data_IF_105965189548
#
_entry.id   IF_105965189548
#
_cell.length_a   1.000
_cell.length_b   1.000
_cell.length_c   1.000
_cell.angle_alpha   90.00
_cell.angle_beta   90.00
_cell.angle_gamma   90.00
#
_symmetry.space_group_name_H-M   'P 1'
#
loop_
_entity.id
_entity.type
_entity.pdbx_description
1 polymer ?
#
# COMPACT_ATOMS: atom_id res chain seq x y z
N UNK A 1 -8.02 -0.64 -7.76
CA UNK A 1 -8.52 -0.55 -6.49
C UNK A 1 -7.65 0.18 -5.20
N UNK A 2 -6.65 -0.44 -4.80
CA UNK A 2 -5.44 -0.10 -3.93
C UNK A 2 -5.07 1.71 -4.12
N UNK A 3 -4.45 1.68 -5.72
CA UNK A 3 -4.20 2.81 -6.23
C UNK A 3 -5.29 3.94 -5.39
N UNK A 4 -6.26 3.69 -5.87
CA UNK A 4 -7.53 4.56 -5.94
C UNK A 4 -8.11 4.86 -3.83
N UNK A 5 -7.91 3.46 -3.20
CA UNK A 5 -8.00 3.46 -1.97
C UNK A 5 -7.28 4.54 -1.47
N UNK A 6 -5.49 4.62 -1.97
CA UNK A 6 -4.38 5.29 -0.98
C UNK A 6 -4.19 6.70 -1.18
N UNK A 7 -5.62 6.97 -2.84
CA UNK A 7 -4.87 8.34 -2.67
C UNK A 7 -6.42 8.92 -2.56
N UNK A 8 -7.36 8.39 -1.74
CA UNK A 8 -8.73 8.93 -1.19
C UNK A 8 -8.07 8.94 0.56
N UNK A 9 -7.33 7.94 1.29
CA UNK A 9 -6.53 8.26 2.22
C UNK A 9 -5.66 9.52 2.87
N UNK A 10 -5.36 9.60 1.53
CA UNK A 10 -3.75 10.85 1.31
C UNK A 10 -5.37 12.23 1.60
N UNK A 11 -6.49 12.12 0.46
CA UNK A 11 -7.08 13.46 0.45
C UNK A 11 -7.73 13.86 1.55
N UNK A 12 -8.17 12.81 2.64
CA UNK A 12 -8.92 12.96 3.49
C UNK A 12 -7.66 13.29 4.95
N UNK A 13 -6.75 13.22 4.93
CA UNK A 13 -5.88 13.48 5.55
C UNK A 13 -5.10 12.54 6.78
N UNK A 14 -5.56 11.27 6.01
CA UNK A 14 -5.14 9.88 6.99
C UNK A 14 -3.73 9.31 6.86
N UNK A 15 -3.36 9.78 5.73
CA UNK A 15 -1.73 9.39 5.46
C UNK A 15 -1.73 10.77 5.44
N UNK A 16 -0.50 11.42 6.16
CA UNK A 16 0.49 12.65 5.91
C UNK A 16 1.48 12.86 5.30
N UNK A 17 2.05 13.22 4.51
CA UNK A 17 3.31 13.61 4.22
C UNK A 17 4.95 14.58 5.00
N UNK A 18 5.70 14.14 4.95
CA UNK A 18 6.33 14.89 5.53
C UNK A 18 6.47 16.21 4.77
N UNK A 19 7.07 17.55 5.32
CA UNK A 19 6.96 18.60 5.02
C UNK A 19 7.15 19.03 3.41
N UNK A 20 6.10 19.46 2.89
CA UNK A 20 6.50 20.51 1.50
C UNK A 20 6.23 19.57 0.02
N UNK A 21 6.51 18.03 -0.01
CA UNK A 21 6.27 17.75 -1.44
C UNK A 21 4.94 16.68 -1.61
N UNK A 22 3.94 17.15 -2.30
CA UNK A 22 2.82 16.47 -2.61
C UNK A 22 3.39 14.86 -3.22
N UNK A 23 3.53 13.75 -2.80
CA UNK A 23 4.10 12.81 -3.61
C UNK A 23 2.97 11.70 -3.75
N UNK A 24 2.04 11.39 -4.97
CA UNK A 24 0.54 10.19 -5.12
C UNK A 24 1.53 9.75 -5.85
N UNK A 25 1.74 8.11 -5.12
CA UNK A 25 2.14 6.73 -6.04
C UNK A 25 2.06 7.10 -7.32
N UNK A 26 2.51 6.63 -8.05
CA UNK A 26 2.87 6.48 -9.78
C UNK A 26 1.73 5.29 -10.11
N UNK A 27 1.05 5.23 -11.34
CA UNK A 27 -0.13 4.71 -11.48
C UNK A 27 0.45 3.40 -12.32
N UNK A 28 -0.04 2.56 -12.59
CA UNK A 28 -0.07 1.26 -12.91
C UNK A 28 1.45 1.37 -14.41
N UNK A 29 0.83 2.30 -15.39
CA UNK A 29 1.18 2.08 -16.25
C UNK A 29 2.60 2.94 -16.22
N UNK A 30 3.02 4.04 -15.49
CA UNK A 30 4.23 4.58 -14.90
C UNK A 30 4.94 3.56 -14.44
N UNK A 31 4.58 3.08 -13.34
CA UNK A 31 5.59 2.22 -12.92
C UNK A 31 5.78 0.98 -14.27
N UNK A 32 5.21 0.03 -14.58
CA UNK A 32 5.56 -0.89 -15.62
C UNK A 32 6.79 -0.34 -16.94
N UNK A 33 6.38 1.03 -17.40
CA UNK A 33 7.14 2.04 -18.51
C UNK A 33 8.60 2.41 -18.05
N UNK A 34 8.91 2.66 -16.18
CA UNK A 34 9.93 2.64 -15.73
C UNK A 34 10.85 1.72 -15.40
N UNK A 35 10.62 0.24 -15.52
CA UNK A 35 11.25 -1.05 -14.92
C UNK A 35 11.92 -1.01 -16.43
N UNK A 36 11.58 -0.76 -17.76
CA UNK A 36 12.46 -0.75 -19.15
C UNK A 36 13.38 0.40 -19.00
N UNK A 37 13.36 1.35 -17.81
CA UNK A 37 14.51 2.50 -18.23
C UNK A 37 15.19 2.65 -16.69
N UNK A 38 16.86 2.13 -17.26
CA UNK A 38 17.32 1.92 -15.87
C UNK A 38 17.82 3.14 -15.36
N UNK A 39 17.41 4.13 -14.91
CA UNK A 39 17.61 5.74 -14.82
C UNK A 39 17.15 5.44 -13.02
N UNK A 40 18.30 5.00 -12.33
CA UNK A 40 18.38 5.48 -10.63
C UNK A 40 18.34 6.55 -10.14
N UNK A 41 17.13 7.18 -10.72
CA UNK A 41 16.71 8.92 -9.99
C UNK A 41 15.32 9.09 -9.81
N UNK A 42 14.94 7.59 -9.32
CA UNK A 42 13.22 6.98 -8.84
C UNK A 42 12.72 7.69 -8.05
N UNK A 43 11.71 9.25 -8.62
CA UNK A 43 10.53 10.08 -7.79
C UNK A 43 10.49 9.06 -6.41
N UNK A 44 10.12 9.61 -5.42
CA UNK A 44 9.94 9.05 -4.23
C UNK A 44 8.30 8.43 -4.60
N UNK A 45 7.60 8.94 -5.71
CA UNK A 45 6.12 8.22 -6.03
C UNK A 45 6.69 7.23 -6.88
N UNK A 46 7.30 7.03 -7.78
CA UNK A 46 7.86 6.34 -8.48
C UNK A 46 8.22 4.70 -7.15
N UNK A 47 8.62 5.14 -6.44
CA UNK A 47 9.41 3.87 -5.18
C UNK A 47 8.12 3.46 -4.70
N UNK A 48 7.25 4.55 -3.80
CA UNK A 48 5.70 3.78 -3.73
C UNK A 48 4.90 3.49 -4.64
N UNK A 49 4.92 3.63 -5.54
CA UNK A 49 4.12 3.00 -6.66
C UNK A 49 4.49 1.47 -6.93
N UNK A 50 5.93 1.35 -6.75
CA UNK A 50 6.41 0.07 -7.20
C UNK A 50 6.50 -1.18 -5.61
N UNK A 51 6.06 -0.56 -4.39
CA UNK A 51 6.21 -0.75 -3.59
C UNK A 51 4.10 -1.39 -3.36
N UNK A 52 3.66 -0.57 -3.57
CA UNK A 52 2.38 -0.66 -3.48
C UNK A 52 1.58 -1.60 -4.80
N UNK A 53 2.16 -1.92 -5.63
CA UNK A 53 2.17 -2.95 -6.81
C UNK A 53 2.14 -3.84 -6.22
N UNK A 54 3.46 -4.05 -5.71
CA UNK A 54 3.70 -5.69 -4.79
C UNK A 54 2.93 -6.10 -4.06
N UNK A 55 2.48 -4.96 -2.87
CA UNK A 55 1.44 -5.82 -1.91
C UNK A 55 0.49 -5.63 -2.74
N UNK A 56 -0.33 -5.36 -3.76
CA UNK A 56 -1.62 -5.46 -4.94
C UNK A 56 -1.20 -7.09 -5.52
N UNK A 57 0.40 -7.24 -5.62
CA UNK A 57 0.36 -8.44 -6.45
C UNK A 57 -0.13 -9.75 -5.18
N UNK A 58 0.84 -9.16 -3.77
CA UNK A 58 0.34 -10.27 -2.93
C UNK A 58 -0.99 -10.37 -2.32
N UNK A 59 -2.13 -9.95 -2.48
CA UNK A 59 -3.52 -9.86 -2.30
C UNK A 59 -3.80 -10.85 -3.50
N UNK A 60 -3.22 -11.17 -4.35
CA UNK A 60 -3.92 -12.30 -5.60
C UNK A 60 -5.05 -13.31 -4.52
N UNK A 61 -6.37 -13.68 -5.23
CA UNK A 61 -7.23 -15.00 -4.38
C UNK A 61 -7.30 -14.32 -3.36
N UNK A 62 -6.87 -13.34 -2.66
CA UNK A 62 -8.32 -12.46 -1.76
C UNK A 62 -9.45 -12.04 -2.20
N UNK A 63 -10.70 -12.35 -1.51
CA UNK A 63 -12.34 -11.40 -2.17
C UNK A 63 -12.03 -10.19 -1.84
N UNK A 64 -12.88 -9.86 -2.97
CA UNK A 64 -12.84 -8.12 -2.60
C UNK A 64 -14.24 -7.89 -1.60
N UNK A 65 -14.48 -8.40 -0.33
CA UNK A 65 -14.72 -7.82 0.97
C UNK A 65 -13.42 -8.08 1.77
N UNK A 66 -12.29 -8.70 1.70
CA UNK A 66 -11.39 -8.79 2.64
C UNK A 66 -10.13 -7.66 2.25
N UNK A 67 -10.14 -7.31 0.48
CA UNK A 67 -9.14 -6.16 0.07
C UNK A 67 -9.64 -4.50 0.97
N UNK A 68 -11.40 -4.71 0.64
CA UNK A 68 -11.81 -3.49 1.10
C UNK A 68 -11.88 -3.36 2.90
N UNK A 69 -11.03 -4.52 3.85
CA UNK A 69 -10.87 -4.57 5.15
C UNK A 69 -9.59 -4.10 5.33
N UNK A 70 -8.51 -4.64 4.25
CA UNK A 70 -6.73 -4.17 4.37
C UNK A 70 -6.26 -3.00 5.05
N UNK A 71 -7.00 -1.63 4.29
CA UNK A 71 -6.62 -0.42 4.95
C UNK A 71 -6.82 -0.25 5.80
N UNK A 72 -8.20 -0.58 6.52
CA UNK A 72 -8.56 -0.32 8.23
C UNK A 72 -7.52 -1.17 8.78
N UNK A 73 -7.18 -2.42 8.23
CA UNK A 73 -6.26 -3.25 9.43
C UNK A 73 -5.08 -2.39 9.61
N UNK A 74 -4.66 -2.00 8.41
CA UNK A 74 -3.10 -1.51 8.44
C UNK A 74 -3.23 -0.12 9.23
N UNK A 75 -3.88 0.35 8.98
CA UNK A 75 -4.00 1.85 10.03
C UNK A 75 -4.01 1.52 11.36
N UNK A 76 -4.98 0.48 11.93
CA UNK A 76 -5.70 0.03 13.05
C UNK A 76 -3.83 -0.37 13.78
N UNK A 77 -3.22 -1.33 13.12
CA UNK A 77 -1.90 -1.46 13.47
C UNK A 77 -0.51 -0.22 13.64
N UNK A 78 -0.78 0.39 12.78
CA UNK A 78 -0.28 1.05 12.91
C UNK A 78 -0.15 2.47 14.41
N UNK A 79 0.91 2.02 14.78
CA UNK A 79 1.14 2.84 16.98
C UNK A 79 0.42 4.26 16.46
N UNK A 80 0.40 4.90 15.37
CA UNK A 80 0.28 6.34 15.43
C UNK A 80 -0.72 6.80 15.11
N UNK A 81 -1.46 7.68 16.44
CA UNK A 81 -2.44 8.47 16.69
C UNK A 81 -2.31 9.50 15.72
N UNK A 82 -3.62 9.45 15.14
CA UNK A 82 -3.32 10.79 13.57
C UNK A 82 -3.28 9.93 12.50
N UNK A 83 -2.13 10.52 11.50
CA UNK A 83 -1.59 10.40 10.51
C UNK A 83 -0.50 9.53 10.47
N UNK A 84 -0.26 9.27 9.43
CA UNK A 84 0.56 8.43 9.19
C UNK A 84 1.29 8.62 7.61
N UNK A 85 2.89 8.56 7.51
CA UNK A 85 3.36 8.66 6.13
C UNK A 85 2.60 7.26 5.46
N UNK A 86 3.32 7.92 4.08
CA UNK A 86 2.99 6.96 2.91
C UNK A 86 3.39 5.31 2.65
N UNK A 87 5.29 5.91 3.24
CA UNK A 87 5.40 4.47 3.50
C UNK A 87 5.45 3.53 4.71
N UNK A 88 5.18 4.18 5.79
CA UNK A 88 4.89 3.50 6.89
C UNK A 88 3.81 3.06 6.82
N UNK A 89 2.18 3.49 6.11
CA UNK A 89 1.38 2.91 5.82
C UNK A 89 1.33 1.47 4.91
N UNK A 90 2.13 1.85 3.62
CA UNK A 90 2.54 0.39 2.91
C UNK A 90 3.02 -0.22 3.44
N UNK A 91 4.00 -0.04 4.22
CA UNK A 91 4.75 -1.26 5.37
C UNK A 91 3.22 -1.97 5.87
N UNK A 92 2.39 -1.25 6.95
CA UNK A 92 1.41 -1.67 7.76
C UNK A 92 0.34 -2.12 6.40
N UNK A 93 0.36 -1.74 5.65
CA UNK A 93 -0.43 -2.86 4.47
C UNK A 93 0.03 -4.23 4.26
N UNK A 94 1.20 -4.18 3.96
CA UNK A 94 2.35 -5.67 3.45
C UNK A 94 1.76 -6.94 4.73
N UNK A 95 1.98 -5.91 6.10
CA UNK A 95 2.19 -7.02 7.01
C UNK A 95 0.47 -7.20 7.35
N UNK A 96 -0.42 -6.20 7.42
CA UNK A 96 -2.18 -7.10 7.48
C UNK A 96 -2.10 -7.81 5.39
N UNK A 97 -1.57 -7.93 4.84
CA UNK A 97 -1.59 -8.92 4.03
C UNK A 97 -1.09 -10.09 4.24
N UNK A 98 -0.03 -10.21 5.35
CA UNK A 98 0.73 -11.05 5.35
C UNK A 98 -0.21 -11.92 6.26
N UNK A 99 -0.77 -11.05 7.38
CA UNK A 99 -1.32 -11.78 8.34
C UNK A 99 -2.63 -12.59 8.09
N UNK A 100 -3.13 -11.81 7.30
CA UNK A 100 -4.65 -12.50 6.57
C UNK A 100 -3.85 -13.37 5.67
N UNK A 101 -2.75 -13.87 4.91
CA UNK A 101 -2.67 -15.18 4.61
C UNK A 101 -2.85 -16.07 5.38
N UNK A 102 -2.03 -15.88 6.37
CA UNK A 102 -1.34 -16.70 7.52
C UNK A 102 -2.62 -17.36 7.71
N UNK A 103 -3.20 -16.10 8.75
CA UNK A 103 -4.98 -17.37 9.50
C UNK A 103 -5.50 -17.70 8.40
N UNK A 104 -5.56 -17.63 7.15
CA UNK A 104 -6.31 -18.34 6.27
C UNK A 104 -5.53 -19.71 5.83
N UNK A 105 -4.52 -19.86 6.17
CA UNK A 105 -3.14 -20.85 6.22
C UNK A 105 -3.68 -22.45 6.94
N UNK A 106 -3.88 -21.45 8.58
CA UNK A 106 -3.82 -21.94 9.72
C UNK A 106 -5.43 -22.24 9.52
N UNK A 107 -6.63 -21.82 9.05
CA UNK A 107 -7.54 -22.28 8.77
C UNK A 107 -7.96 -23.25 8.03
N UNK A 108 -7.14 -23.81 7.14
CA UNK A 108 -7.20 -24.89 5.93
C UNK A 108 -6.24 -25.73 6.80
N UNK A 109 -5.65 -25.77 8.00
CA UNK A 109 -4.73 -27.23 7.78
C UNK A 109 -5.75 -27.63 9.11
N UNK A 110 -6.94 -27.16 9.89
CA UNK A 110 -7.44 -27.49 10.97
C UNK A 110 -8.65 -28.09 10.47
#
# INVERSE_FOLDING_TARGET
MLHSSFCELQRVGIVEEEEGDTVYPCTYNEVTLSDSENNDSGSKGLHLGKRLLQVAQSCEGLSGRILRKLPFLAHATSSVPGSCSADIFIDKLQSAVQKELEDRNNMAES
#
